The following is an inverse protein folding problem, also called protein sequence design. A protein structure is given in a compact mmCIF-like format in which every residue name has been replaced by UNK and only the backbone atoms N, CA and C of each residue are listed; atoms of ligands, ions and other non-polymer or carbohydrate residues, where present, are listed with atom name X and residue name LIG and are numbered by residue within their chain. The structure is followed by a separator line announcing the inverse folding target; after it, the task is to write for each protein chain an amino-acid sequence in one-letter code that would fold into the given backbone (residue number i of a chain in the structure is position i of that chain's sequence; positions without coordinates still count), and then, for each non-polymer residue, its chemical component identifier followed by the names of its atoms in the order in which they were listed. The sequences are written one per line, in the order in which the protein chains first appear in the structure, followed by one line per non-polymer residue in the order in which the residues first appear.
data_IF_221574182971
#
_entry.id   IF_221574182971
#
_cell.length_a   1.000
_cell.length_b   1.000
_cell.length_c   1.000
_cell.angle_alpha   90.00
_cell.angle_beta   90.00
_cell.angle_gamma   90.00
#
_symmetry.space_group_name_H-M   'P 1'
#
loop_
_entity.id
_entity.type
_entity.pdbx_description
1 polymer ?
#
# COMPACT_ATOMS: atom_id res chain seq x y z
N UNK A 1 -8.34 -35.38 -31.35
CA UNK A 1 -8.63 -33.66 -31.36
C UNK A 1 -9.79 -33.13 -30.18
N UNK A 2 -8.73 -32.95 -28.71
CA UNK A 2 -9.02 -32.63 -27.75
C UNK A 2 -8.00 -31.87 -27.37
N UNK A 3 -8.69 -30.56 -26.91
CA UNK A 3 -7.91 -29.21 -26.49
C UNK A 3 -6.96 -29.67 -25.86
N UNK A 4 -5.77 -28.98 -24.90
CA UNK A 4 -4.88 -29.19 -23.68
C UNK A 4 -5.10 -28.71 -22.86
N UNK A 5 -6.11 -29.32 -22.02
CA UNK A 5 -6.56 -28.94 -20.40
C UNK A 5 -5.52 -28.45 -19.78
N UNK A 6 -4.81 -27.79 -20.32
CA UNK A 6 -3.44 -27.51 -19.23
C UNK A 6 -4.32 -27.17 -17.78
N UNK A 7 -4.02 -28.32 -17.00
CA UNK A 7 -4.30 -28.05 -15.65
C UNK A 7 -4.01 -26.65 -14.70
N UNK A 8 -5.26 -25.83 -14.48
CA UNK A 8 -4.70 -24.70 -14.09
C UNK A 8 -3.64 -24.46 -12.89
N UNK A 9 -3.47 -25.02 -11.90
CA UNK A 9 -2.29 -25.57 -11.24
C UNK A 9 -1.23 -25.73 -11.50
N UNK A 10 -0.62 -25.88 -13.07
CA UNK A 10 0.13 -26.14 -13.80
C UNK A 10 1.04 -24.91 -14.26
N UNK A 11 0.12 -23.70 -14.31
CA UNK A 11 0.74 -22.42 -14.98
C UNK A 11 2.25 -22.13 -13.97
N UNK A 12 3.09 -21.85 -14.78
CA UNK A 12 4.37 -21.34 -13.86
C UNK A 12 4.21 -20.10 -12.30
N UNK A 13 2.92 -19.63 -12.89
CA UNK A 13 2.66 -18.41 -12.21
C UNK A 13 2.17 -19.04 -10.78
N UNK A 14 1.38 -19.42 -11.15
CA UNK A 14 0.56 -20.71 -9.65
C UNK A 14 2.01 -21.11 -8.97
N UNK A 15 3.14 -21.92 -9.60
CA UNK A 15 4.10 -22.42 -8.61
C UNK A 15 4.84 -21.68 -8.36
N UNK A 16 4.93 -20.20 -8.56
CA UNK A 16 6.07 -19.24 -8.50
C UNK A 16 5.24 -18.96 -7.04
N UNK A 17 3.85 -19.06 -6.59
CA UNK A 17 3.90 -18.53 -5.40
C UNK A 17 3.99 -19.05 -3.98
N UNK A 18 5.05 -18.76 -3.36
CA UNK A 18 5.33 -19.26 -1.59
C UNK A 18 4.53 -19.06 -0.77
N UNK A 19 3.38 -19.81 -0.15
CA UNK A 19 2.79 -20.04 0.52
C UNK A 19 3.50 -19.38 2.38
N UNK A 20 4.68 -19.63 2.12
CA UNK A 20 5.25 -19.21 3.64
C UNK A 20 5.31 -17.58 4.04
N UNK A 21 6.12 -17.25 2.69
CA UNK A 21 5.71 -15.58 1.90
C UNK A 21 4.45 -14.92 2.59
N UNK A 22 3.70 -15.36 1.99
CA UNK A 22 2.44 -15.17 2.01
C UNK A 22 1.66 -15.29 3.29
N UNK A 23 1.97 -16.64 4.03
CA UNK A 23 1.77 -16.47 5.17
C UNK A 23 2.72 -15.10 6.47
N UNK A 24 3.68 -15.37 6.25
CA UNK A 24 4.75 -14.40 6.71
C UNK A 24 4.47 -12.97 6.37
N UNK A 25 4.04 -12.28 5.34
CA UNK A 25 3.31 -11.33 5.12
C UNK A 25 2.13 -11.02 5.66
N UNK A 26 1.39 -11.92 5.34
CA UNK A 26 0.21 -11.67 6.10
C UNK A 26 0.27 -11.49 7.75
N UNK A 27 0.86 -12.18 8.35
CA UNK A 27 1.22 -12.42 10.07
C UNK A 27 2.05 -10.76 10.48
N UNK A 28 3.06 -10.33 9.69
CA UNK A 28 3.70 -9.15 9.92
C UNK A 28 2.02 -7.79 9.94
N UNK A 29 1.55 -7.91 8.27
CA UNK A 29 0.52 -6.99 8.41
C UNK A 29 -0.39 -6.79 9.53
N UNK A 30 -0.84 -7.86 9.85
CA UNK A 30 -2.07 -7.93 11.33
C UNK A 30 -1.31 -7.43 12.44
N UNK A 31 -0.01 -8.26 12.34
CA UNK A 31 0.58 -7.35 13.87
C UNK A 31 0.64 -5.42 13.78
N UNK A 32 1.30 -5.16 12.48
CA UNK A 32 1.26 -3.55 12.04
C UNK A 32 -0.01 -3.20 12.52
N UNK A 33 -1.11 -3.94 11.81
CA UNK A 33 -2.42 -2.62 11.63
C UNK A 33 -3.04 -2.97 13.24
N UNK A 34 -2.97 -3.96 14.19
CA UNK A 34 -2.76 -3.90 15.41
C UNK A 34 -2.50 -3.03 16.48
N UNK A 35 -0.87 -2.86 16.21
CA UNK A 35 -0.28 -1.67 16.52
C UNK A 35 -1.35 -0.40 16.39
N UNK A 36 -1.58 -0.14 15.29
CA UNK A 36 -2.02 1.08 14.64
C UNK A 36 -3.15 1.41 15.63
N UNK A 37 -4.33 0.04 15.63
CA UNK A 37 -5.57 0.18 16.33
C UNK A 37 -5.23 0.25 17.21
N UNK A 38 -4.50 -0.19 18.11
CA UNK A 38 -4.53 0.02 19.79
C UNK A 38 -4.05 1.36 20.10
N UNK A 39 -3.05 1.94 19.09
CA UNK A 39 -2.44 3.34 19.44
C UNK A 39 -3.48 4.36 19.16
N UNK A 40 -4.60 4.30 18.19
CA UNK A 40 -5.66 5.13 18.44
C UNK A 40 -6.88 4.92 19.77
N UNK A 41 -7.18 3.25 19.87
CA UNK A 41 -8.45 3.16 20.69
C UNK A 41 -7.81 3.44 22.18
N UNK A 42 -6.21 3.43 22.40
CA UNK A 42 -5.83 3.65 23.82
C UNK A 42 -5.50 5.71 23.91
N UNK A 43 -6.03 6.11 22.71
CA UNK A 43 -5.58 7.59 22.97
C UNK A 43 -4.01 7.91 23.54
N UNK A 44 -2.75 6.98 23.05
CA UNK A 44 -1.65 7.03 24.05
C UNK A 44 -1.23 8.19 23.78
N UNK A 45 -1.58 9.10 23.05
CA UNK A 45 -0.73 9.91 22.06
C UNK A 45 -1.25 11.23 21.96
N UNK A 46 -1.19 12.71 21.65
CA UNK A 46 -1.71 13.88 21.20
C UNK A 46 -1.72 13.26 19.42
N UNK A 47 -2.01 14.06 18.72
CA UNK A 47 -2.55 14.11 17.52
C UNK A 47 -1.12 13.85 16.49
N UNK A 48 -0.50 15.10 16.47
CA UNK A 48 0.40 14.47 15.86
C UNK A 48 1.42 13.59 15.66
N UNK A 49 1.50 13.63 17.15
CA UNK A 49 2.10 11.92 17.48
C UNK A 49 1.88 10.74 16.99
N UNK A 50 0.10 10.56 17.68
CA UNK A 50 -0.66 9.52 17.11
C UNK A 50 -0.59 9.40 15.30
N UNK A 51 -0.70 10.80 14.85
CA UNK A 51 -0.44 10.74 12.92
C UNK A 51 0.44 9.98 12.90
N UNK A 52 2.18 10.16 13.15
CA UNK A 52 3.02 9.72 12.35
C UNK A 52 3.16 8.10 12.39
N UNK A 53 2.82 7.80 13.62
CA UNK A 53 2.87 6.24 13.89
C UNK A 53 1.96 5.73 13.34
N UNK A 54 0.48 5.99 12.79
CA UNK A 54 -0.32 4.92 11.56
C UNK A 54 0.34 5.54 10.53
N UNK A 55 0.93 6.64 10.16
CA UNK A 55 1.48 6.72 8.74
C UNK A 55 2.68 5.76 8.69
N UNK A 56 3.77 5.39 9.57
CA UNK A 56 4.55 4.75 10.09
C UNK A 56 4.17 3.00 9.65
N UNK A 57 3.56 2.90 10.65
CA UNK A 57 3.06 1.42 10.46
C UNK A 57 2.84 0.94 9.45
N UNK A 58 1.46 1.57 8.69
CA UNK A 58 0.74 1.78 7.57
C UNK A 58 1.52 1.53 6.27
N UNK A 59 2.80 2.43 6.08
CA UNK A 59 4.09 2.32 5.35
C UNK A 59 4.90 1.24 5.03
N UNK A 60 5.21 0.73 6.52
CA UNK A 60 5.80 -0.67 6.73
C UNK A 60 4.74 -2.07 6.67
N UNK A 61 3.62 -1.96 6.88
CA UNK A 61 3.34 -2.81 6.44
C UNK A 61 2.67 -2.41 4.25
N UNK A 62 2.68 -1.71 4.22
CA UNK A 62 2.76 -1.73 2.45
C UNK A 62 3.82 -1.90 1.70
N UNK A 63 5.19 -1.81 2.42
CA UNK A 63 6.39 -2.70 2.29
C UNK A 63 6.24 -3.48 3.13
N UNK A 64 6.11 -4.06 3.47
CA UNK A 64 5.84 -6.00 3.85
C UNK A 64 4.84 -6.34 2.88
N UNK A 65 3.54 -5.95 2.31
CA UNK A 65 2.92 -6.48 1.04
C UNK A 65 4.23 -6.56 -0.01
N UNK A 66 4.36 -5.91 -0.25
CA UNK A 66 5.71 -5.34 -1.67
C UNK A 66 6.74 -6.31 -1.76
N UNK A 67 6.91 -6.78 -0.81
CA UNK A 67 8.19 -7.58 -0.62
C UNK A 67 7.27 -9.17 -0.34
N UNK A 68 6.69 -9.18 0.65
CA UNK A 68 6.64 -10.95 0.98
C UNK A 68 5.32 -11.46 0.29
N UNK A 69 4.56 -10.22 -0.17
CA UNK A 69 2.98 -11.14 -0.91
C UNK A 69 3.09 -10.64 -2.51
N UNK A 70 3.85 -9.79 -2.76
CA UNK A 70 3.65 -8.96 -3.88
C UNK A 70 4.93 -9.86 -4.75
N UNK A 71 5.81 -10.19 -3.94
CA UNK A 71 7.16 -10.92 -3.77
C UNK A 71 8.30 -10.13 -5.14
N UNK A 72 7.46 -8.49 -5.14
CA UNK A 72 7.92 -7.64 -6.17
C UNK A 72 9.65 -7.91 -6.23
N UNK A 73 10.38 -9.35 -7.29
CA UNK A 73 11.43 -9.16 -7.72
C UNK A 73 12.36 -8.98 -8.41
N UNK A 74 13.27 -8.54 -8.58
CA UNK A 74 14.24 -8.33 -9.92
C UNK A 74 14.64 -9.65 -10.42
N UNK A 75 14.16 -10.87 -10.61
CA UNK A 75 13.79 -12.50 -10.60
C UNK A 75 13.25 -11.56 -13.10
N UNK A 76 14.02 -12.57 -13.79
CA UNK A 76 13.88 -12.41 -15.13
C UNK A 76 12.26 -12.56 -15.72
N UNK A 77 11.67 -12.75 -15.07
CA UNK A 77 9.79 -13.26 -15.07
C UNK A 77 9.47 -11.78 -14.43
N UNK A 78 9.83 -11.23 -13.81
CA UNK A 78 9.10 -10.46 -13.01
C UNK A 78 9.56 -8.61 -12.81
N UNK A 79 10.45 -8.39 -13.69
CA UNK A 79 11.29 -7.10 -13.84
C UNK A 79 10.14 -6.15 -14.62
N UNK A 80 9.36 -6.44 -15.28
CA UNK A 80 8.61 -5.27 -15.53
C UNK A 80 7.66 -5.05 -14.65
N UNK A 81 7.02 -6.15 -13.83
CA UNK A 81 6.12 -5.87 -12.90
C UNK A 81 6.72 -4.96 -11.45
N UNK A 82 7.91 -5.24 -11.41
CA UNK A 82 9.02 -4.08 -10.19
C UNK A 82 9.02 -2.86 -11.53
N UNK A 83 9.71 -2.66 -12.39
CA UNK A 83 9.66 -1.71 -13.11
C UNK A 83 8.71 -0.54 -13.53
N UNK A 84 6.84 -1.23 -13.83
CA UNK A 84 5.75 -0.57 -13.97
C UNK A 84 5.09 -0.33 -12.52
N UNK A 85 6.22 -0.97 -11.37
CA UNK A 85 5.44 -0.35 -9.85
C UNK A 85 6.83 0.91 -9.33
N UNK A 86 7.48 0.83 -9.53
CA UNK A 86 8.40 2.17 -9.79
C UNK A 86 8.18 2.81 -10.25
N UNK A 87 7.71 3.01 -11.44
CA UNK A 87 7.42 3.97 -12.39
C UNK A 87 5.59 4.67 -11.77
N UNK A 88 4.61 3.64 -11.23
CA UNK A 88 3.62 4.01 -10.58
C UNK A 88 3.80 4.95 -9.23
N UNK A 89 4.99 4.67 -8.47
CA UNK A 89 5.30 5.43 -7.15
C UNK A 89 4.94 6.82 -7.72
N UNK A 90 5.52 7.23 -8.05
CA UNK A 90 5.67 8.97 -8.17
C UNK A 90 4.54 9.60 -9.32
N UNK A 91 3.87 9.06 -9.86
CA UNK A 91 2.60 9.24 -10.70
C UNK A 91 1.56 8.78 -9.45
N UNK A 92 1.52 7.99 -8.53
CA UNK A 92 0.43 7.66 -7.72
C UNK A 92 0.70 9.32 -6.81
N UNK A 93 1.67 9.48 -5.94
CA UNK A 93 2.37 10.30 -5.55
C UNK A 93 1.87 11.96 -5.82
N UNK A 94 2.16 12.23 -7.15
CA UNK A 94 2.01 13.68 -7.74
C UNK A 94 0.25 13.45 -7.61
N UNK A 95 -0.31 12.31 -8.25
CA UNK A 95 -1.95 12.38 -8.37
C UNK A 95 -2.50 12.88 -7.24
N UNK A 96 -1.92 12.15 -6.03
CA UNK A 96 -2.66 12.42 -4.96
C UNK A 96 -2.22 13.77 -3.95
N UNK A 97 -1.09 14.18 -4.19
CA UNK A 97 -0.20 15.14 -3.44
C UNK A 97 -1.18 16.35 -4.10
N UNK A 98 -1.12 16.50 -5.71
CA UNK A 98 -1.12 17.72 -6.47
C UNK A 98 -3.07 17.40 -6.17
N UNK A 99 -3.47 16.93 -6.24
CA UNK A 99 -5.02 16.85 -5.89
C UNK A 99 -5.71 17.39 -4.95
N UNK A 100 -4.55 16.55 -3.36
CA UNK A 100 -5.06 17.40 -2.23
C UNK A 100 -4.30 18.93 -1.97
N UNK A 101 -3.46 19.37 -2.86
CA UNK A 101 -2.67 20.77 -2.90
C UNK A 101 -3.85 21.39 -2.82
N UNK A 102 -4.54 21.12 -4.72
CA UNK A 102 -5.34 21.73 -5.20
C UNK A 102 -6.82 22.17 -4.44
N UNK A 103 -6.65 21.25 -3.40
CA UNK A 103 -8.41 21.27 -2.73
C UNK A 103 -7.72 22.42 -2.15
N UNK A 104 -6.66 21.95 -0.88
CA UNK A 104 -6.80 23.05 -0.05
C UNK A 104 -6.35 24.48 -1.05
N UNK A 105 -5.96 24.62 -1.56
CA UNK A 105 -5.54 25.96 -1.92
C UNK A 105 -6.85 26.51 -2.54
N UNK A 106 -7.83 25.72 -3.29
CA UNK A 106 -9.39 25.91 -3.77
C UNK A 106 -10.32 26.33 -2.65
N UNK A 107 -10.13 25.47 -1.38
CA UNK A 107 -10.52 25.98 -0.19
C UNK A 107 -10.75 27.44 0.45
N UNK A 108 -9.25 27.68 0.53
CA UNK A 108 -8.52 29.08 1.20
C UNK A 108 -8.70 29.79 -0.17
N UNK A 109 -9.09 29.89 -0.96
CA UNK A 109 -9.68 31.33 -2.02
C UNK A 109 -10.75 31.27 -2.35
N UNK A 110 -11.57 30.22 -2.06
CA UNK A 110 -13.08 30.16 -2.63
C UNK A 110 -14.21 30.21 -1.76
N UNK A 111 -13.31 29.47 -0.54
CA UNK A 111 -13.99 30.11 0.91
C UNK A 111 -13.90 31.40 1.27
N UNK A 112 -14.69 32.31 0.87
CA UNK A 112 -14.88 33.39 1.45
C UNK A 112 -14.86 33.49 3.62
N UNK A 113 -13.79 34.39 3.70
CA UNK A 113 -13.44 34.57 5.06
C UNK A 113 -14.66 34.96 6.05
N UNK A 114 -15.86 35.20 5.34
CA UNK A 114 -16.62 36.46 5.56
C UNK A 114 -17.57 36.01 5.93
N UNK A 115 -17.88 34.46 5.92
CA UNK A 115 -19.86 33.92 6.50
C UNK A 115 -19.00 32.75 7.45
N UNK A 116 -17.61 32.62 8.07
CA UNK A 116 -17.33 32.22 9.23
C UNK A 116 -16.94 32.75 10.63
N UNK A 117 -18.09 33.61 10.98
CA UNK A 117 -18.39 34.38 12.00
C UNK A 117 -19.66 34.70 12.67
#
# INVERSE_FOLDING_TARGET
MSSFEEAPLSHPEVRAIDTRHYLGGFAVTVVLLTIAFLAVVRHAWAIPGLSIVIAATGGLAAIGQLILVLQLTLAPSQRWFTACFILYIPLYILTIGLTAWMFATLYTRTMMPQLMS
#
